data_IF_067401897853
#
_entry.id   IF_067401897853
#
_cell.length_a   1.000
_cell.length_b   1.000
_cell.length_c   1.000
_cell.angle_alpha   90.00
_cell.angle_beta   90.00
_cell.angle_gamma   90.00
#
_symmetry.space_group_name_H-M   'P 1'
#
loop_
_entity.id
_entity.type
_entity.pdbx_description
1 polymer ?
#
# COMPACT_ATOMS: atom_id res chain seq x y z
N UNK A 1 0.61 3.23 -10.33
CA UNK A 1 1.29 1.68 -10.38
C UNK A 1 1.62 1.78 -8.85
N UNK A 2 1.12 0.83 -8.08
CA UNK A 2 1.90 0.12 -6.67
C UNK A 2 2.00 -1.19 -6.95
N UNK A 3 3.19 -1.83 -7.15
CA UNK A 3 3.64 -3.36 -6.87
C UNK A 3 3.72 -3.89 -5.42
N UNK A 4 3.61 -4.50 -5.14
CA UNK A 4 3.64 -5.49 -3.94
C UNK A 4 4.16 -7.00 -4.33
N UNK A 5 5.26 -7.34 -3.89
CA UNK A 5 6.28 -8.28 -4.32
C UNK A 5 6.35 -8.67 -2.72
N UNK A 6 5.47 -9.97 -2.79
CA UNK A 6 6.01 -11.17 -0.99
C UNK A 6 6.98 -12.17 -1.70
N UNK A 7 7.85 -12.25 -1.32
CA UNK A 7 8.93 -12.90 -1.22
C UNK A 7 9.37 -13.76 -0.03
N UNK A 8 10.11 -14.91 -0.33
CA UNK A 8 10.16 -15.82 0.73
C UNK A 8 12.04 -15.08 1.24
N UNK A 9 12.41 -14.84 1.94
CA UNK A 9 13.47 -14.20 2.52
C UNK A 9 15.06 -15.56 2.16
N UNK A 10 15.72 -15.27 1.52
CA UNK A 10 16.45 -16.18 0.97
C UNK A 10 16.58 -17.25 -0.02
N UNK A 11 15.28 -16.99 -0.47
CA UNK A 11 14.86 -17.90 -1.87
C UNK A 11 15.05 -17.03 -3.51
N UNK A 12 13.73 -15.97 -3.14
CA UNK A 12 14.03 -15.13 -4.35
C UNK A 12 14.40 -14.10 -4.35
N UNK A 13 15.94 -13.92 -4.11
CA UNK A 13 16.78 -12.31 -4.16
C UNK A 13 16.76 -11.81 -5.32
N UNK A 14 17.15 -12.64 -6.51
CA UNK A 14 17.18 -12.20 -7.72
C UNK A 14 15.58 -11.70 -8.44
N UNK A 15 14.75 -12.12 -8.20
CA UNK A 15 13.53 -11.76 -8.37
C UNK A 15 13.06 -10.39 -7.89
N UNK A 16 14.01 -10.00 -6.66
CA UNK A 16 13.27 -8.35 -5.66
C UNK A 16 14.36 -7.53 -6.76
N UNK A 17 15.96 -8.03 -6.32
CA UNK A 17 16.63 -7.12 -7.24
C UNK A 17 16.25 -6.72 -8.87
N UNK A 18 15.80 -7.80 -9.55
CA UNK A 18 15.22 -7.39 -11.09
C UNK A 18 14.31 -6.54 -11.20
N UNK A 19 13.16 -6.58 -10.08
CA UNK A 19 12.17 -6.22 -10.23
C UNK A 19 12.05 -4.46 -9.67
N UNK A 20 13.05 -4.67 -8.63
CA UNK A 20 13.15 -3.33 -8.26
C UNK A 20 14.28 -2.58 -9.36
N UNK A 21 15.03 -2.74 -10.15
CA UNK A 21 15.59 -2.47 -11.29
C UNK A 21 14.74 -1.99 -12.39
N UNK A 22 14.08 -3.22 -12.74
CA UNK A 22 12.87 -2.68 -13.50
C UNK A 22 11.71 -1.30 -13.00
N UNK A 23 11.41 -1.19 -11.97
CA UNK A 23 10.54 -0.25 -11.42
C UNK A 23 11.36 1.24 -11.52
N UNK A 24 13.17 0.80 -11.65
CA UNK A 24 13.78 2.50 -11.34
C UNK A 24 13.93 2.25 -12.50
N UNK A 25 13.80 1.84 -13.78
CA UNK A 25 13.94 1.92 -15.01
C UNK A 25 12.53 2.61 -15.20
N UNK A 26 11.60 2.01 -14.96
CA UNK A 26 9.92 2.75 -15.31
C UNK A 26 9.80 4.07 -14.78
N UNK A 27 10.60 4.04 -13.05
CA UNK A 27 10.47 5.34 -12.81
C UNK A 27 11.39 6.82 -13.64
N UNK A 28 12.13 5.95 -13.99
CA UNK A 28 13.64 6.88 -14.56
C UNK A 28 12.82 7.33 -16.23
N UNK A 29 11.84 6.64 -16.85
CA UNK A 29 11.24 7.00 -18.29
C UNK A 29 9.88 7.48 -17.79
N UNK A 30 9.33 7.34 -17.00
CA UNK A 30 7.94 8.29 -16.29
C UNK A 30 8.25 9.71 -16.00
N UNK A 31 7.60 10.77 -16.48
CA UNK A 31 7.45 12.00 -15.75
C UNK A 31 7.46 12.44 -14.43
N UNK A 32 6.05 10.89 -13.85
CA UNK A 32 5.64 11.42 -12.48
C UNK A 32 6.66 10.22 -11.74
N UNK A 33 7.84 10.17 -11.36
CA UNK A 33 8.16 9.21 -10.52
C UNK A 33 7.27 8.51 -9.32
N UNK A 34 6.45 9.15 -8.92
CA UNK A 34 5.74 9.38 -7.26
C UNK A 34 4.76 8.20 -7.48
N UNK A 35 4.27 8.02 -8.98
CA UNK A 35 3.18 7.28 -9.13
C UNK A 35 3.62 5.69 -9.55
N UNK A 36 4.89 5.70 -9.16
CA UNK A 36 5.60 4.17 -9.04
C UNK A 36 5.68 3.45 -8.40
N UNK A 37 5.51 2.88 -7.04
CA UNK A 37 5.79 1.96 -6.09
C UNK A 37 5.65 1.04 -5.93
N UNK A 38 7.08 0.27 -5.59
CA UNK A 38 7.55 -0.94 -5.09
C UNK A 38 7.46 -1.44 -3.39
N UNK A 39 6.72 -1.85 -3.03
CA UNK A 39 7.27 -2.22 -1.66
C UNK A 39 6.91 -3.93 -2.05
N UNK A 40 8.16 -4.54 -1.27
CA UNK A 40 8.41 -5.14 -0.75
C UNK A 40 8.41 -6.09 0.51
N UNK A 41 7.82 -7.37 0.56
CA UNK A 41 7.55 -8.31 1.65
C UNK A 41 8.16 -9.61 2.03
N UNK A 42 9.26 -9.11 2.86
CA UNK A 42 9.96 -10.49 3.19
C UNK A 42 9.50 -10.90 4.14
N UNK A 43 9.11 -12.47 3.89
CA UNK A 43 8.57 -13.58 4.92
C UNK A 43 9.71 -14.41 5.13
N UNK A 44 9.70 -14.54 6.41
CA UNK A 44 10.53 -16.15 6.70
C UNK A 44 9.68 -17.22 6.12
N UNK A 45 11.03 -18.40 5.36
CA UNK A 45 10.47 -19.49 5.37
C UNK A 45 9.03 -20.00 5.68
N UNK A 46 9.72 -20.30 7.45
CA UNK A 46 8.48 -20.82 7.76
C UNK A 46 7.20 -20.23 8.45
N UNK A 47 7.30 -18.48 8.53
CA UNK A 47 6.17 -17.83 8.41
C UNK A 47 5.33 -17.64 7.17
N UNK A 48 5.95 -18.02 5.99
CA UNK A 48 5.46 -18.39 4.92
C UNK A 48 4.49 -19.72 4.57
N UNK A 49 4.97 -20.97 5.12
CA UNK A 49 4.23 -22.18 5.45
C UNK A 49 3.52 -22.03 6.30
N UNK A 50 3.43 -21.14 7.29
CA UNK A 50 2.25 -21.28 8.63
C UNK A 50 1.25 -20.41 7.97
N UNK A 51 1.61 -19.35 7.36
CA UNK A 51 0.42 -18.18 6.25
C UNK A 51 -0.37 -19.26 5.57
N UNK A 52 0.54 -19.84 4.82
CA UNK A 52 -0.17 -20.78 3.44
C UNK A 52 -1.45 -21.89 4.34
N UNK A 53 -0.78 -22.72 5.22
CA UNK A 53 -1.56 -23.48 6.17
C UNK A 53 -2.55 -22.94 6.60
N UNK A 54 -2.66 -21.34 7.17
CA UNK A 54 -3.73 -20.65 7.98
C UNK A 54 -4.29 -19.92 6.97
N UNK A 55 -4.38 -19.82 5.54
CA UNK A 55 -5.55 -19.12 4.56
C UNK A 55 -6.37 -19.85 4.25
N UNK A 56 -6.54 -21.38 4.29
CA UNK A 56 -7.40 -21.80 4.58
C UNK A 56 -8.71 -21.68 6.08
N UNK A 57 -7.98 -21.05 6.92
CA UNK A 57 -9.02 -20.49 8.16
C UNK A 57 -9.11 -19.47 8.57
N UNK A 58 -10.42 -19.55 8.79
CA UNK A 58 -10.95 -17.88 9.57
C UNK A 58 -9.83 -17.03 9.81
N UNK A 59 -9.72 -15.48 9.68
CA UNK A 59 -9.07 -14.94 10.10
C UNK A 59 -8.62 -14.43 11.50
N UNK A 60 -9.77 -14.62 12.56
CA UNK A 60 -9.75 -14.87 13.54
C UNK A 60 -8.92 -15.89 14.58
N UNK A 61 -8.81 -17.31 13.88
CA UNK A 61 -7.52 -17.95 14.17
C UNK A 61 -6.46 -18.30 13.90
N UNK A 62 -6.19 -16.97 12.90
CA UNK A 62 -4.54 -16.41 12.78
C UNK A 62 -4.19 -15.23 13.98
N UNK A 63 -3.00 -16.07 14.49
CA UNK A 63 -2.05 -15.17 15.14
C UNK A 63 -2.08 -13.89 14.85
N UNK A 64 -1.83 -12.73 16.12
CA UNK A 64 -2.32 -11.65 15.36
C UNK A 64 -1.12 -10.73 14.88
N UNK A 65 0.25 -11.45 14.99
CA UNK A 65 1.71 -10.96 14.15
C UNK A 65 1.49 -11.59 12.45
N UNK A 66 0.71 -12.20 12.38
CA UNK A 66 0.14 -13.34 10.74
C UNK A 66 -1.46 -12.32 9.94
N UNK A 67 -2.07 -12.11 10.93
CA UNK A 67 -3.16 -11.33 10.55
C UNK A 67 -3.53 -10.76 9.47
N UNK A 68 -2.43 -9.62 9.44
CA UNK A 68 -2.76 -8.45 8.41
C UNK A 68 -2.24 -9.05 7.26
N UNK A 69 -1.36 -9.92 7.02
CA UNK A 69 -0.38 -10.87 6.37
C UNK A 69 -1.39 -11.61 5.59
N UNK A 70 -2.14 -12.67 6.27
CA UNK A 70 -3.35 -13.16 5.72
C UNK A 70 -4.94 -12.57 5.36
N UNK A 71 -4.96 -11.48 5.82
CA UNK A 71 -6.13 -10.64 5.10
C UNK A 71 -5.45 -9.81 3.99
N UNK A 72 -4.39 -9.58 3.78
CA UNK A 72 -3.97 -9.25 2.39
C UNK A 72 -3.79 -10.11 1.27
N UNK A 73 -3.38 -11.45 1.75
CA UNK A 73 -3.38 -12.55 0.94
C UNK A 73 -4.41 -13.18 0.38
N UNK A 74 -5.73 -13.14 1.55
CA UNK A 74 -7.18 -13.44 1.57
C UNK A 74 -7.44 -12.49 0.50
N UNK A 75 -7.30 -11.13 0.26
CA UNK A 75 -8.08 -10.14 -0.23
C UNK A 75 -7.28 -10.12 -1.53
N UNK A 76 -6.08 -10.72 -1.60
CA UNK A 76 -5.61 -10.45 -3.56
C UNK A 76 -5.67 -12.28 -4.07
N UNK A 77 -5.77 -13.02 -3.09
CA UNK A 77 -5.89 -14.35 -3.38
C UNK A 77 -4.82 -14.75 -3.65
N UNK A 78 -3.95 -14.89 -2.93
CA UNK A 78 -2.47 -15.31 -3.25
C UNK A 78 -2.50 -16.80 -2.40
N UNK A 79 -2.14 -17.65 -2.75
CA UNK A 79 -2.15 -19.09 -2.39
C UNK A 79 -0.82 -19.53 -2.15
N UNK A 80 -0.09 -19.10 -3.07
CA UNK A 80 1.80 -19.52 -2.81
C UNK A 80 2.73 -18.21 -3.11
N UNK A 81 3.62 -18.42 -2.41
CA UNK A 81 4.95 -17.45 -2.69
C UNK A 81 5.88 -18.36 -3.55
N UNK A 82 6.85 -17.44 -4.39
CA UNK A 82 6.40 -15.84 -4.69
C UNK A 82 5.13 -15.57 -5.19
N UNK A 83 4.78 -14.26 -4.90
CA UNK A 83 3.63 -13.63 -5.97
C UNK A 83 4.20 -12.30 -5.57
N UNK A 84 3.41 -11.87 -6.75
CA UNK A 84 3.03 -10.09 -7.65
C UNK A 84 2.29 -9.88 -7.74
N UNK A 85 1.55 -8.75 -7.25
CA UNK A 85 0.52 -8.07 -7.05
C UNK A 85 0.77 -6.02 -7.83
N UNK A 86 -0.12 -6.06 -8.69
CA UNK A 86 0.13 -5.12 -9.29
C UNK A 86 -1.19 -4.34 -9.25
N UNK A 87 -1.15 -3.03 -8.34
CA UNK A 87 -2.56 -2.46 -8.77
C UNK A 87 -3.59 -3.14 -7.59
N UNK A 88 -3.42 -3.92 -6.50
CA UNK A 88 -4.01 -4.95 -5.87
C UNK A 88 -4.87 -5.99 -7.06
N UNK A 89 -4.29 -6.12 -8.12
CA UNK A 89 -4.29 -7.17 -8.95
C UNK A 89 -3.20 -8.29 -8.63
N UNK A 90 -3.47 -9.67 -8.41
CA UNK A 90 -2.59 -10.90 -8.43
C UNK A 90 -2.14 -11.07 -10.14
N UNK A 91 -0.68 -10.53 -10.26
CA UNK A 91 -0.26 -11.06 -11.60
C UNK A 91 0.50 -12.37 -11.55
N UNK A 92 1.27 -12.71 -10.82
CA UNK A 92 2.27 -13.93 -10.24
C UNK A 92 2.08 -14.61 -9.36
N UNK A 93 2.03 -15.94 -9.12
CA UNK A 93 1.76 -16.89 -8.08
C UNK A 93 2.71 -18.23 -8.26
N UNK A 94 3.70 -18.54 -7.03
CA UNK A 94 4.05 -19.83 -7.22
C UNK A 94 5.38 -20.28 -7.70
N UNK A 95 5.90 -18.85 -8.65
CA UNK A 95 6.80 -19.27 -9.69
C UNK A 95 7.93 -18.18 -8.94
N UNK A 96 8.99 -18.53 -9.55
CA UNK A 96 10.50 -17.68 -9.20
C UNK A 96 10.65 -17.40 -10.22
N UNK A 97 9.68 -17.13 -11.70
CA UNK A 97 10.10 -16.53 -12.76
C UNK A 97 10.52 -15.15 -12.98
N UNK A 98 11.79 -14.44 -12.91
CA UNK A 98 11.77 -12.90 -13.05
C UNK A 98 11.67 -12.61 -14.42
N UNK A 99 11.79 -13.62 -15.44
CA UNK A 99 11.08 -13.01 -16.82
C UNK A 99 9.63 -12.46 -17.04
N UNK A 100 9.16 -13.34 -16.35
CA UNK A 100 7.46 -13.32 -16.33
C UNK A 100 6.86 -11.96 -15.30
N UNK A 101 7.82 -12.02 -14.02
CA UNK A 101 7.88 -10.85 -13.45
C UNK A 101 7.78 -10.09 -13.57
N UNK A 102 8.76 -9.30 -14.45
CA UNK A 102 9.37 -8.36 -15.49
C UNK A 102 8.47 -7.55 -16.77
N UNK A 103 8.15 -8.70 -17.08
CA UNK A 103 7.22 -8.61 -18.30
C UNK A 103 6.09 -8.24 -17.96
N UNK A 104 4.73 -8.87 -17.10
CA UNK A 104 3.81 -8.50 -16.28
C UNK A 104 3.68 -6.84 -15.76
N UNK A 105 5.14 -6.33 -14.82
CA UNK A 105 5.47 -5.01 -14.95
C UNK A 105 4.96 -4.36 -16.09
N UNK A 106 6.30 -4.70 -16.90
CA UNK A 106 6.50 -3.58 -17.62
C UNK A 106 5.39 -3.82 -18.49
N UNK A 107 4.61 -4.61 -18.90
CA UNK A 107 3.30 -4.42 -19.57
C UNK A 107 2.57 -3.44 -18.85
N UNK A 108 2.13 -3.83 -18.02
CA UNK A 108 1.41 -2.54 -16.82
C UNK A 108 1.64 -1.46 -16.74
N UNK A 109 3.13 -1.08 -16.79
CA UNK A 109 3.62 -0.17 -16.94
C UNK A 109 3.18 0.36 -18.19
N UNK A 110 3.25 -0.15 -19.46
CA UNK A 110 3.46 0.06 -20.85
C UNK A 110 1.54 0.93 -20.94
N UNK A 111 0.89 -0.05 -20.40
CA UNK A 111 -0.52 0.18 -20.08
C UNK A 111 -1.19 1.14 -19.67
N UNK A 112 -0.53 1.59 -18.53
CA UNK A 112 -0.94 2.52 -17.61
C UNK A 112 0.13 3.97 -17.70
N UNK A 113 1.03 3.73 -18.34
CA UNK A 113 2.07 4.83 -18.77
C UNK A 113 2.03 5.78 -19.97
N UNK A 114 1.81 4.52 -20.89
CA UNK A 114 2.13 4.75 -22.46
C UNK A 114 3.64 4.25 -23.14
N UNK A 115 4.69 4.04 -21.94
CA UNK A 115 5.49 3.84 -22.58
C UNK A 115 6.28 2.17 -22.73
N UNK A 116 6.67 2.03 -24.04
CA UNK A 116 7.05 0.79 -24.75
C UNK A 116 8.36 0.19 -23.51
N UNK A 117 8.30 -0.69 -23.03
CA UNK A 117 9.52 -1.36 -22.24
C UNK A 117 9.50 -2.29 -22.13
N UNK A 118 10.64 -2.93 -23.15
CA UNK A 118 10.53 -4.65 -23.75
C UNK A 118 10.70 -4.28 -25.73
N UNK A 119 11.32 -5.61 -26.05
CA UNK A 119 11.58 -5.43 -27.20
C UNK A 119 9.96 -5.97 -28.25
N UNK A 120 10.11 -4.70 -29.34
CA UNK A 120 8.45 -3.60 -29.36
C UNK A 120 7.94 -5.07 -29.94
N UNK A 121 6.75 -5.49 -29.44
CA UNK A 121 5.68 -5.90 -30.09
C UNK A 121 5.31 -4.39 -31.17
N UNK A 122 5.76 -4.92 -32.54
CA UNK A 122 5.41 -3.18 -33.31
C UNK A 122 3.92 -2.70 -32.73
N UNK A 123 3.54 -1.85 -32.89
CA UNK A 123 1.95 -1.55 -33.78
C UNK A 123 1.55 -2.31 -34.69
N UNK A 124 0.25 -2.93 -34.45
CA UNK A 124 -0.69 -3.65 -35.74
C UNK A 124 -0.05 -2.58 -36.55
N UNK A 125 0.45 -3.22 -38.12
CA UNK A 125 0.97 -2.01 -39.32
C UNK A 125 -0.63 -1.42 -39.39
N UNK A 126 -0.69 -0.19 -39.97
CA UNK A 126 -1.57 0.43 -40.49
C UNK A 126 -2.23 -0.33 -41.39
N UNK A 127 -3.56 -0.84 -41.83
CA UNK A 127 -4.16 -1.83 -42.44
C UNK A 127 -3.59 -1.32 -43.93
N UNK A 128 -3.13 -2.26 -44.81
CA UNK A 128 -2.78 -2.05 -46.05
C UNK A 128 -3.63 -0.78 -47.04
N UNK A 129 -3.72 0.40 -47.38
CA UNK A 129 -4.52 0.90 -48.47
C UNK A 129 -5.31 0.00 -49.44
N UNK A 130 -6.68 0.26 -48.91
CA UNK A 130 -7.45 -0.53 -50.14
C UNK A 130 -6.91 -0.38 -51.73
N UNK A 131 -7.14 -1.62 -52.31
CA UNK A 131 -6.71 -1.67 -53.59
C UNK A 131 -8.07 -0.38 -54.45
N UNK A 132 -7.34 0.61 -55.36
CA UNK A 132 -8.44 1.20 -55.68
C UNK A 132 -9.54 0.24 -56.66
N UNK A 133 -10.66 0.78 -56.60
CA UNK A 133 -11.67 -0.18 -57.03
C UNK A 133 -11.30 -0.49 -59.24
N UNK A 134 -11.70 -1.58 -59.75
CA UNK A 134 -11.49 -1.81 -60.56
C UNK A 134 -12.32 -0.44 -61.22
N UNK A 135 -12.56 -0.14 -62.66
CA UNK A 135 -13.27 0.80 -63.33
C UNK A 135 -14.09 0.02 -63.73
N UNK A 136 -15.82 0.08 -63.53
CA UNK A 136 -17.21 -0.21 -63.81
C UNK A 136 -17.08 -0.57 -65.12
N UNK A 137 -17.95 -1.71 -65.54
CA UNK A 137 -18.40 -1.64 -67.43
C UNK A 137 -20.00 -1.42 -66.81
N UNK A 138 -20.48 -0.15 -67.87
CA UNK A 138 -21.93 0.47 -67.77
C UNK A 138 -23.01 -0.40 -67.75
N UNK A 139 -23.72 -0.02 -67.28
CA UNK A 139 -25.42 -0.48 -67.07
C UNK A 139 -26.01 -0.50 -68.22
N UNK A 140 -26.81 -1.91 -68.54
CA UNK A 140 -28.48 -0.67 -68.83
C UNK A 140 -29.40 -1.38 -67.88
N UNK A 141 -30.75 -0.58 -67.47
CA UNK A 141 -31.82 -0.76 -67.38
C UNK A 141 -32.62 -2.01 -66.32
N UNK A 142 -33.04 -1.17 -65.52
CA UNK A 142 -34.24 -0.78 -65.08
C UNK A 142 -35.31 -2.57 -65.02
N UNK A 143 -36.75 -2.21 -64.07
CA UNK A 143 -37.13 -1.53 -63.04
C UNK A 143 -37.97 -2.69 -61.99
N UNK A 144 -38.26 -2.23 -61.11
CA UNK A 144 -39.24 -2.69 -60.21
C UNK A 144 -39.06 -3.72 -58.68
N UNK A 145 -38.57 -3.47 -57.87
CA UNK A 145 -39.79 -3.54 -56.83
C UNK A 145 -39.43 -2.60 -55.02
N UNK A 146 -39.72 -2.33 -54.12
CA UNK A 146 -39.40 -1.93 -52.67
C UNK A 146 -39.95 -3.23 -51.74
N UNK A 147 -38.65 -3.84 -51.16
CA UNK A 147 -38.12 -4.44 -50.14
C UNK A 147 -37.50 -4.05 -48.97
N UNK A 148 -37.95 -3.09 -48.02
CA UNK A 148 -37.71 -3.63 -46.75
C UNK A 148 -36.37 -3.20 -46.08
N UNK A 149 -35.50 -3.47 -45.30
CA UNK A 149 -34.45 -2.72 -44.53
C UNK A 149 -34.52 -4.62 -43.68
N UNK A 150 -33.13 -4.77 -43.55
CA UNK A 150 -33.76 -6.17 -43.30
C UNK A 150 -32.85 -5.35 -41.36
N UNK A 151 -33.40 -5.68 -40.35
CA UNK A 151 -33.10 -5.23 -39.25
C UNK A 151 -32.04 -5.82 -38.33
N UNK A 152 -31.27 -5.27 -37.45
CA UNK A 152 -30.42 -5.81 -36.72
C UNK A 152 -30.31 -7.45 -36.06
N UNK A 153 -29.47 -7.82 -36.98
CA UNK A 153 -29.45 -9.34 -35.71
C UNK A 153 -28.88 -9.15 -34.24
N UNK A 154 -29.85 -9.38 -33.48
CA UNK A 154 -29.96 -9.84 -32.17
C UNK A 154 -29.08 -10.76 -31.69
N UNK A 155 -27.94 -10.48 -30.34
CA UNK A 155 -27.19 -11.96 -30.21
C UNK A 155 -28.13 -13.05 -29.92
N UNK A 156 -27.27 -14.32 -30.10
CA UNK A 156 -27.97 -15.40 -29.80
C UNK A 156 -28.24 -16.39 -28.23
N UNK A 157 -29.48 -15.81 -27.91
CA UNK A 157 -30.01 -16.22 -26.78
C UNK A 157 -30.75 -17.50 -27.28
N UNK A 158 -30.26 -18.84 -26.78
CA UNK A 158 -31.10 -20.03 -26.68
C UNK A 158 -30.38 -20.89 -25.74
N UNK A 159 -31.10 -21.84 -24.91
CA UNK A 159 -31.90 -22.73 -24.46
C UNK A 159 -32.22 -23.26 -22.63
N UNK A 160 -32.84 -22.49 -21.87
CA UNK A 160 -34.12 -22.79 -21.33
C UNK A 160 -33.68 -23.99 -20.42
N UNK A 161 -33.49 -23.87 -19.29
CA UNK A 161 -34.55 -23.97 -18.38
C UNK A 161 -34.91 -25.67 -18.19
N UNK A 162 -34.91 -26.22 -16.47
CA UNK A 162 -36.10 -25.72 -15.88
C UNK A 162 -36.13 -25.62 -14.84
N UNK A 163 -37.99 -24.35 -14.64
CA UNK A 163 -37.86 -24.28 -13.13
C UNK A 163 -38.92 -24.81 -12.87
N UNK A 164 -38.56 -25.85 -11.59
CA UNK A 164 -40.20 -26.27 -10.98
C UNK A 164 -39.65 -26.83 -10.18
N UNK A 165 -38.58 -27.31 -9.41
CA UNK A 165 -38.38 -28.57 -8.36
C UNK A 165 -37.48 -28.41 -7.55
N UNK A 166 -37.20 -26.98 -6.59
CA UNK A 166 -36.96 -26.88 -5.51
C UNK A 166 -37.71 -25.67 -4.90
N UNK A 167 -39.14 -25.19 -5.46
CA UNK A 167 -39.88 -24.12 -4.26
C UNK A 167 -40.15 -25.06 -2.89
N UNK A 168 -39.29 -25.44 -2.28
CA UNK A 168 -39.47 -26.56 -1.58
C UNK A 168 -38.68 -26.16 -0.29
N UNK A 169 -37.84 -25.26 -0.31
CA UNK A 169 -37.49 -24.62 1.08
C UNK A 169 -37.81 -23.39 1.05
N UNK A 170 -38.69 -22.90 1.30
CA UNK A 170 -39.51 -22.58 2.74
C UNK A 170 -39.02 -21.84 3.38
N UNK A 171 -38.75 -20.24 3.32
CA UNK A 171 -39.09 -19.19 3.88
C UNK A 171 -38.52 -19.19 5.47
N UNK A 172 -37.25 -18.98 5.41
CA UNK A 172 -36.74 -18.23 6.97
C UNK A 172 -36.92 -16.56 6.66
N UNK A 173 -37.72 -16.56 7.62
CA UNK A 173 -38.09 -15.02 8.03
C UNK A 173 -36.65 -14.34 8.40
N UNK A 174 -36.68 -13.21 8.29
CA UNK A 174 -36.03 -12.48 8.75
C UNK A 174 -35.64 -12.37 9.98
N UNK A 175 -34.46 -12.36 10.82
CA UNK A 175 -34.52 -12.49 12.51
C UNK A 175 -35.40 -11.15 12.51
N UNK A 176 -36.27 -11.15 14.04
CA UNK A 176 -36.64 -10.22 14.69
C UNK A 176 -35.82 -9.39 14.96
N UNK A 177 -35.98 -7.67 14.85
CA UNK A 177 -35.55 -6.65 15.77
C UNK A 177 -36.32 -6.62 17.96
N UNK A 178 -35.15 -7.23 18.23
CA UNK A 178 -35.67 -6.55 19.88
C UNK A 178 -36.74 -7.51 20.53
N UNK A 179 -36.47 -8.44 20.92
CA UNK A 179 -36.74 -8.60 22.33
C UNK A 179 -35.49 -8.04 23.60
N UNK A 180 -36.27 -7.87 24.40
CA UNK A 180 -35.46 -6.75 25.47
C UNK A 180 -34.47 -7.81 26.44
N UNK A 181 -33.36 -7.54 26.32
CA UNK A 181 -32.69 -8.22 27.31
C UNK A 181 -32.98 -8.27 28.49
N UNK A 182 -32.95 -9.68 28.92
CA UNK A 182 -33.48 -9.90 30.21
C UNK A 182 -32.03 -9.13 31.11
N UNK A 183 -33.45 -7.95 31.97
CA UNK A 183 -32.70 -7.36 32.92
C UNK A 183 -31.79 -8.49 34.06
N UNK A 184 -30.67 -8.39 34.16
CA UNK A 184 -30.04 -8.57 35.45
C UNK A 184 -30.40 -7.59 35.99
N UNK A 185 -30.14 -8.28 37.49
CA UNK A 185 -30.58 -7.08 38.26
C UNK A 185 -29.69 -5.86 38.38
N UNK A 186 -30.23 -4.27 38.69
CA UNK A 186 -28.91 -3.34 38.30
C UNK A 186 -28.00 -3.44 39.83
N UNK A 187 -27.05 -4.20 39.20
CA UNK A 187 -25.83 -3.81 40.01
C UNK A 187 -25.80 -2.57 40.77
N UNK A 188 -25.34 -1.99 41.53
CA UNK A 188 -25.61 -0.37 41.86
C UNK A 188 -24.30 0.04 41.08
N UNK A 189 -23.60 0.57 39.93
CA UNK A 189 -22.98 0.81 39.51
C UNK A 189 -22.11 1.80 40.41
N UNK A 190 -21.42 2.02 41.19
CA UNK A 190 -20.68 3.45 42.13
C UNK A 190 -20.65 4.02 40.71
N UNK A 191 -20.94 5.20 40.59
CA UNK A 191 -20.50 6.44 39.62
C UNK A 191 -19.18 6.98 39.99
N UNK A 192 -18.54 6.86 39.11
CA UNK A 192 -16.75 7.67 39.58
C UNK A 192 -17.78 9.27 40.04
N UNK A 193 -16.82 9.94 41.00
CA UNK A 193 -17.14 10.69 41.75
C UNK A 193 -17.32 12.09 40.47
N UNK A 194 -18.22 12.60 40.41
CA UNK A 194 -17.83 14.47 38.93
C UNK A 194 -16.74 14.84 39.43
N UNK A 195 -16.21 15.00 38.44
CA UNK A 195 -15.29 15.91 38.58
C UNK A 195 -15.36 17.09 39.41
N UNK A 196 -14.41 17.92 39.98
CA UNK A 196 -14.53 19.03 41.08
C UNK A 196 -14.46 20.19 40.02
N UNK A 197 -15.42 21.27 40.67
CA UNK A 197 -15.17 22.45 39.60
C UNK A 197 -13.56 23.20 40.27
N UNK A 198 -13.03 23.83 39.30
CA UNK A 198 -11.69 24.57 39.54
C UNK A 198 -12.20 25.37 40.26
N UNK A 199 -11.52 25.65 41.47
CA UNK A 199 -11.11 26.93 42.81
C UNK A 199 -10.85 28.13 42.09
N UNK A 200 -12.21 29.25 43.18
CA UNK A 200 -12.73 30.59 42.57
C UNK A 200 -11.18 31.22 42.32
N UNK A 201 -11.44 32.31 41.52
CA UNK A 201 -9.96 33.73 41.40
C UNK A 201 -10.32 34.42 42.70
N UNK A 202 -8.90 34.16 43.56
CA UNK A 202 -8.92 34.92 44.62
C UNK A 202 -8.16 36.73 44.09
N UNK A 203 -8.52 37.58 44.54
CA UNK A 203 -8.23 38.76 44.00
C UNK A 203 -6.73 39.09 44.75
N UNK A 204 -5.53 39.14 43.55
CA UNK A 204 -4.22 39.35 44.27
C UNK A 204 -3.95 40.70 43.39
N UNK A 205 -3.29 41.44 44.30
CA UNK A 205 -3.19 43.02 43.60
C UNK A 205 -1.84 42.65 42.34
N UNK A 206 -2.11 43.88 41.97
CA UNK A 206 -1.24 44.24 40.35
C UNK A 206 0.12 44.15 40.66
N UNK A 207 1.41 43.57 40.33
CA UNK A 207 2.73 43.69 40.59
C UNK A 207 3.07 45.20 39.19
N UNK A 208 3.85 45.90 39.47
CA UNK A 208 4.17 47.16 39.37
C UNK A 208 4.32 46.50 37.40
N UNK A 209 4.24 47.77 36.67
CA UNK A 209 4.38 47.43 34.94
C UNK A 209 5.68 47.53 34.59
N UNK A 210 6.37 46.23 33.97
CA UNK A 210 7.60 46.37 33.43
C UNK A 210 7.59 47.06 31.80
N UNK A 211 8.57 47.43 31.56
CA UNK A 211 8.49 47.93 30.00
C UNK A 211 8.57 46.66 29.12
N UNK A 212 7.95 47.51 27.96
CA UNK A 212 7.70 46.38 26.67
C UNK A 212 8.74 45.65 26.57
N UNK A 213 8.50 43.99 25.86
CA UNK A 213 10.36 43.63 25.76
C UNK A 213 10.55 44.18 23.66
N UNK A 214 11.62 44.08 23.64
CA UNK A 214 12.00 44.39 21.97
C UNK A 214 11.51 43.07 21.25
N UNK A 215 11.27 43.65 19.89
CA UNK A 215 10.61 42.38 18.99
C UNK A 215 11.76 41.96 18.78
N UNK A 216 11.74 40.48 18.52
CA UNK A 216 12.88 39.23 18.35
C UNK A 216 12.93 39.64 16.82
N UNK A 217 13.68 39.57 16.00
CA UNK A 217 13.67 39.17 14.37
C UNK A 217 13.67 37.57 14.31
N UNK A 218 12.77 37.13 12.92
CA UNK A 218 12.16 35.71 12.61
C UNK A 218 13.42 34.91 12.98
N UNK A 219 13.21 33.80 13.17
CA UNK A 219 14.09 32.61 12.67
C UNK A 219 14.59 32.42 12.15
N UNK A 220 16.13 32.21 11.35
CA UNK A 220 16.46 32.03 9.87
C UNK A 220 16.13 30.19 9.46
N UNK A 221 15.74 30.62 8.89
CA UNK A 221 15.03 29.31 8.08
C UNK A 221 16.46 27.81 8.03
N UNK A 222 16.15 26.59 8.15
CA UNK A 222 16.63 25.98 8.72
C UNK A 222 17.26 25.30 7.15
N UNK A 223 19.01 26.03 6.98
CA UNK A 223 19.66 25.51 5.99
C UNK A 223 19.96 23.83 6.26
N UNK A 224 20.08 23.30 4.62
CA UNK A 224 20.59 22.16 4.96
C UNK A 224 21.24 21.22 5.60
N UNK A 225 20.75 20.54 6.73
CA UNK A 225 22.01 20.03 7.23
C UNK A 225 22.82 18.92 6.60
N UNK A 226 23.64 18.66 6.15
CA UNK A 226 24.73 18.16 5.92
C UNK A 226 25.36 17.64 7.14
N UNK A 227 24.75 16.14 7.72
CA UNK A 227 24.83 15.42 8.82
C UNK A 227 26.00 14.24 8.35
N UNK A 228 27.41 14.63 8.30
CA UNK A 228 28.28 13.99 8.56
C UNK A 228 28.27 12.86 9.49
N UNK A 229 28.16 11.58 9.59
CA UNK A 229 28.13 10.82 10.64
C UNK A 229 29.58 10.11 10.35
N UNK A 230 30.54 10.34 11.04
CA UNK A 230 31.48 9.82 11.08
C UNK A 230 31.51 8.67 12.08
N UNK A 231 30.96 7.21 11.93
CA UNK A 231 31.13 5.89 12.86
C UNK A 231 32.62 5.23 12.98
N UNK A 232 32.57 5.73 14.12
CA UNK A 232 34.01 5.48 14.85
C UNK A 232 33.59 3.91 15.66
N UNK A 233 34.10 2.92 15.64
CA UNK A 233 33.73 1.40 16.55
C UNK A 233 34.07 1.85 17.72
N UNK A 234 33.28 2.03 19.06
CA UNK A 234 34.51 2.12 20.41
C UNK A 234 33.47 3.32 21.00
N UNK A 235 33.28 3.23 22.21
CA UNK A 235 33.30 3.97 23.63
C UNK A 235 33.81 5.34 23.26
N UNK A 236 33.62 6.48 22.63
CA UNK A 236 33.99 7.66 22.02
C UNK A 236 34.45 8.24 23.31
N UNK A 237 35.43 9.01 23.69
CA UNK A 237 36.24 10.11 24.47
C UNK A 237 35.11 11.09 24.69
N UNK A 238 34.42 11.71 23.71
CA UNK A 238 33.86 12.87 23.38
C UNK A 238 32.58 12.70 22.30
N UNK A 239 31.56 13.33 23.30
CA UNK A 239 30.24 13.53 22.28
C UNK A 239 30.05 13.47 21.25
N UNK A 240 30.65 14.50 20.52
CA UNK A 240 30.58 15.45 19.22
C UNK A 240 31.11 14.27 18.49
N UNK A 241 32.15 13.33 19.20
CA UNK A 241 32.64 11.90 17.65
C UNK A 241 31.73 10.76 17.66
N UNK A 242 30.55 10.41 18.34
CA UNK A 242 29.19 9.54 19.16
C UNK A 242 28.34 9.77 17.81
N UNK A 243 27.67 8.96 17.30
CA UNK A 243 27.02 8.89 16.10
C UNK A 243 25.35 9.27 16.69
N UNK A 244 25.41 8.55 18.28
CA UNK A 244 24.49 8.75 18.82
C UNK A 244 24.49 10.04 19.81
N UNK A 245 25.12 11.19 19.34
CA UNK A 245 25.04 12.59 20.16
C UNK A 245 24.42 13.74 19.73
N UNK A 246 23.11 14.17 19.88
CA UNK A 246 22.55 15.48 18.72
C UNK A 246 23.62 16.47 19.63
N UNK A 247 24.28 17.17 18.36
CA UNK A 247 25.35 18.40 18.85
C UNK A 247 23.79 19.29 19.30
N UNK A 248 22.88 19.58 18.38
CA UNK A 248 22.05 20.60 18.09
C UNK A 248 20.99 20.63 19.53
N UNK A 249 20.45 19.44 19.92
CA UNK A 249 19.55 19.16 21.03
C UNK A 249 20.66 18.93 22.55
N UNK A 250 22.00 18.89 22.47
CA UNK A 250 22.86 17.94 23.74
C UNK A 250 22.11 17.20 24.45
N UNK A 251 21.66 15.96 23.60
CA UNK A 251 21.16 14.56 24.20
C UNK A 251 22.10 13.62 23.59
N UNK A 252 22.43 12.58 24.20
CA UNK A 252 22.24 11.28 24.06
C UNK A 252 21.30 10.52 23.18
N UNK A 253 21.26 10.34 22.16
CA UNK A 253 19.89 9.24 21.52
C UNK A 253 19.86 7.84 22.26
N UNK A 254 21.33 7.83 22.38
CA UNK A 254 21.04 6.10 23.23
C UNK A 254 20.94 5.93 24.56
N UNK A 255 20.71 6.84 25.27
CA UNK A 255 20.50 6.53 26.49
C UNK A 255 19.49 7.75 26.98
N UNK A 256 18.90 8.14 26.01
CA UNK A 256 18.02 9.47 25.99
C UNK A 256 18.37 10.96 27.19
N UNK A 257 19.74 10.63 27.75
CA UNK A 257 19.54 11.73 28.63
C UNK A 257 20.17 12.81 27.85
N UNK A 258 20.05 14.05 28.62
CA UNK A 258 20.64 15.25 28.29
C UNK A 258 22.14 15.49 28.72
N UNK A 259 23.54 15.92 27.65
CA UNK A 259 24.94 15.71 28.03
C UNK A 259 25.21 17.04 28.28
N UNK A 260 25.80 17.59 29.28
CA UNK A 260 25.97 19.01 30.12
C UNK A 260 26.95 19.14 29.52
N UNK A 261 28.01 17.79 29.60
CA UNK A 261 29.55 18.42 28.67
C UNK A 261 29.89 17.25 27.97
N UNK A 262 29.79 17.56 26.87
CA UNK A 262 30.46 16.39 25.47
C UNK A 262 31.38 16.21 25.88
N UNK A 263 32.81 16.61 26.25
CA UNK A 263 33.52 16.35 27.41
C UNK A 263 33.58 15.29 27.79
N UNK A 264 32.95 14.77 28.11
CA UNK A 264 32.16 13.89 29.66
C UNK A 264 31.20 13.11 29.04
N UNK A 265 31.13 11.95 28.39
CA UNK A 265 30.22 11.09 28.40
C UNK A 265 29.43 10.70 28.83
N UNK A 266 28.47 10.47 28.99
CA UNK A 266 27.66 9.70 30.02
C UNK A 266 27.42 8.13 29.92
N UNK A 267 27.87 7.82 28.44
CA UNK A 267 27.98 6.31 28.51
C UNK A 267 29.52 5.79 29.33
N UNK A 268 30.64 6.82 29.43
CA UNK A 268 31.51 6.84 30.44
C UNK A 268 31.54 6.27 31.87
N UNK A 269 30.71 6.52 32.51
CA UNK A 269 29.89 6.77 33.92
C UNK A 269 29.11 5.93 34.08
N UNK A 270 28.82 5.27 33.06
CA UNK A 270 27.44 4.34 33.70
C UNK A 270 27.96 2.82 34.05
N UNK A 271 29.61 2.78 34.64
CA UNK A 271 29.63 1.60 34.75
C UNK A 271 30.74 1.90 36.29
N UNK A 272 29.51 1.90 37.13
CA UNK A 272 29.85 1.25 38.73
C UNK A 272 29.43 0.69 39.18
#
# INVERSE_FOLDING_TARGET
MYVELFVISGKSQELEESLKKAIEEIRSKVERRDRVRLATVKIRQDAADQVVKMLDQPVERVPPHFRSLVSILKRYNITAFPAVVIDGQKILEGTEDVSKALNAVYKKAGEEFGIQLGPQAAPPPPPPPSPPPPPAPSAPTQPVQPVVAPPPQPPPVSEIKPLEEALKQTQQPPPPPSAPVAQLPPQPVQLPPPPQPPPAPQPVQPPPQAPPPPVLPPPPRPAALKVSVRIMPGRPDDCRECAYYGEATSRCYLFSVAVSDPARPPCKNVGG
#
